data_IF_417557480835
#
_entry.id   IF_417557480835
#
_cell.length_a   1.000
_cell.length_b   1.000
_cell.length_c   1.000
_cell.angle_alpha   90.00
_cell.angle_beta   90.00
_cell.angle_gamma   90.00
#
_symmetry.space_group_name_H-M   'P 1'
#
loop_
_entity.id
_entity.type
_entity.pdbx_description
1 polymer ?
#
# COMPACT_ATOMS: atom_id res chain seq x y z
N UNK A 1 19.80 0.47 -0.51
CA UNK A 1 18.40 0.02 -0.08
C UNK A 1 18.06 -1.68 -0.63
N UNK A 2 17.94 -2.12 -1.57
CA UNK A 2 17.63 -3.63 -1.78
C UNK A 2 18.26 -4.31 -0.56
N UNK A 3 19.87 -4.44 -0.67
CA UNK A 3 20.09 -5.44 0.76
C UNK A 3 19.62 -5.50 1.77
N UNK A 4 19.12 -4.16 2.16
CA UNK A 4 18.08 -3.78 3.40
C UNK A 4 17.08 -4.47 3.44
N UNK A 5 16.22 -5.11 2.45
CA UNK A 5 15.26 -6.02 2.69
C UNK A 5 15.21 -7.21 2.33
N UNK A 6 16.51 -7.58 2.00
CA UNK A 6 16.72 -9.06 2.12
C UNK A 6 16.55 -9.70 3.47
N UNK A 7 16.93 -11.10 3.66
CA UNK A 7 16.65 -11.95 5.41
C UNK A 7 15.83 -11.51 6.01
N UNK A 8 14.64 -10.23 5.78
CA UNK A 8 13.56 -9.76 6.93
C UNK A 8 12.50 -11.19 6.90
N UNK A 9 11.96 -10.83 8.35
CA UNK A 9 11.57 -11.89 8.28
C UNK A 9 10.10 -11.94 7.68
N UNK A 10 9.46 -13.03 7.30
CA UNK A 10 8.11 -13.29 6.63
C UNK A 10 6.95 -13.31 7.88
N UNK A 11 6.87 -13.62 8.99
CA UNK A 11 5.95 -13.65 9.98
C UNK A 11 6.64 -13.13 11.11
N UNK A 12 5.84 -11.76 11.83
CA UNK A 12 4.79 -11.23 10.64
C UNK A 12 5.53 -10.78 9.77
N UNK A 13 4.76 -10.12 8.94
CA UNK A 13 5.38 -9.59 7.40
C UNK A 13 6.45 -7.98 8.23
N UNK A 14 7.08 -8.39 6.98
CA UNK A 14 8.18 -6.98 6.92
C UNK A 14 8.57 -6.15 6.27
N UNK A 15 7.51 -6.49 5.32
CA UNK A 15 7.16 -5.39 3.83
C UNK A 15 6.27 -4.41 4.32
N UNK A 16 5.85 -2.75 3.75
CA UNK A 16 4.53 -2.64 4.23
C UNK A 16 5.17 -1.38 3.01
N UNK A 17 3.93 -1.45 2.24
CA UNK A 17 4.04 -0.72 0.45
C UNK A 17 2.86 -0.24 0.24
N UNK A 18 3.05 0.98 -0.65
CA UNK A 18 2.74 2.04 -0.91
C UNK A 18 3.06 2.81 -2.02
N UNK A 19 2.14 3.20 -2.88
CA UNK A 19 2.78 3.79 -4.08
C UNK A 19 1.50 5.50 -4.51
N UNK A 20 2.55 6.57 -4.93
CA UNK A 20 2.13 7.63 -4.94
C UNK A 20 2.27 8.02 -6.51
N UNK A 21 1.16 8.50 -7.59
CA UNK A 21 1.73 9.25 -8.39
C UNK A 21 0.20 10.01 -9.48
N UNK A 22 0.30 10.42 -10.57
CA UNK A 22 -1.00 11.16 -10.51
C UNK A 22 -1.55 9.92 -11.90
N UNK A 23 -2.85 10.01 -10.80
CA UNK A 23 -4.53 9.19 -11.74
C UNK A 23 -3.55 7.87 -11.64
N UNK A 24 -2.75 7.73 -10.43
CA UNK A 24 -2.18 6.03 -10.06
C UNK A 24 -3.16 4.78 -10.63
N UNK A 25 -2.43 3.92 -12.15
CA UNK A 25 -2.66 3.20 -12.85
C UNK A 25 -2.06 2.91 -13.53
N UNK A 26 -2.36 2.05 -14.38
CA UNK A 26 -1.41 1.69 -16.26
C UNK A 26 -2.31 2.95 -16.64
N UNK A 27 -3.01 3.40 -16.49
CA UNK A 27 -3.31 5.12 -17.91
C UNK A 27 -2.88 6.00 -17.27
N UNK A 28 -2.11 6.16 -16.16
CA UNK A 28 -1.51 7.68 -15.07
C UNK A 28 0.09 7.09 -14.63
N UNK A 29 0.61 7.37 -13.79
CA UNK A 29 1.95 7.06 -13.35
C UNK A 29 2.45 6.92 -12.51
N UNK A 30 3.50 6.07 -11.99
CA UNK A 30 4.03 5.95 -10.60
C UNK A 30 4.70 6.89 -10.53
N UNK A 31 4.84 7.82 -9.73
CA UNK A 31 6.06 8.60 -9.06
C UNK A 31 6.71 8.23 -7.92
N UNK A 32 6.26 7.69 -6.88
CA UNK A 32 6.88 7.05 -5.87
C UNK A 32 6.24 5.83 -5.58
N UNK A 33 7.39 5.32 -4.73
CA UNK A 33 6.89 3.65 -4.25
C UNK A 33 7.48 3.72 -2.34
N UNK A 34 6.28 4.00 -1.52
CA UNK A 34 6.97 3.67 -0.51
C UNK A 34 7.33 2.39 0.22
N UNK A 35 8.59 2.05 1.04
CA UNK A 35 8.70 0.87 1.53
C UNK A 35 8.80 1.11 2.99
N UNK A 36 7.86 0.88 3.98
CA UNK A 36 8.58 0.49 5.58
C UNK A 36 9.28 -0.68 5.43
N UNK A 37 10.29 -0.61 6.31
CA UNK A 37 10.98 -2.26 7.05
C UNK A 37 10.72 -2.91 7.90
N UNK A 38 9.96 -2.93 8.41
CA UNK A 38 9.72 -4.06 9.84
C UNK A 38 10.86 -5.30 9.91
N UNK A 39 11.75 -5.29 10.74
CA UNK A 39 11.71 -4.60 12.21
C UNK A 39 12.73 -2.65 12.26
N UNK A 40 13.16 -2.56 11.23
CA UNK A 40 14.28 -1.72 11.19
C UNK A 40 13.67 -0.48 11.27
N UNK A 41 12.56 0.09 11.40
CA UNK A 41 11.50 0.73 11.36
C UNK A 41 11.89 2.29 10.70
N UNK A 42 12.55 1.73 8.95
CA UNK A 42 12.63 2.46 8.67
C UNK A 42 11.91 2.74 7.04
N UNK A 43 11.85 3.63 6.27
CA UNK A 43 10.92 4.15 5.08
C UNK A 43 11.96 4.27 4.07
N UNK A 44 12.04 3.58 3.00
CA UNK A 44 12.42 3.67 2.00
C UNK A 44 11.25 4.49 1.05
N UNK A 45 11.88 6.09 -0.02
CA UNK A 45 11.19 6.19 -0.35
C UNK A 45 11.41 6.35 -1.74
N UNK A 46 11.59 5.62 -2.57
CA UNK A 46 11.97 5.30 -4.06
C UNK A 46 11.82 6.43 -5.15
N UNK A 47 12.21 6.75 -5.93
CA UNK A 47 11.82 7.81 -6.66
C UNK A 47 11.60 7.23 -8.47
N UNK A 48 10.67 6.60 -8.43
CA UNK A 48 10.18 5.93 -9.76
C UNK A 48 10.01 7.14 -10.80
N UNK A 49 10.04 8.41 -10.32
CA UNK A 49 9.64 9.14 -11.32
C UNK A 49 11.06 9.35 -11.93
N UNK A 50 12.04 9.67 -11.24
CA UNK A 50 13.59 9.65 -11.64
C UNK A 50 14.42 8.70 -12.22
N UNK A 51 13.98 7.12 -12.12
CA UNK A 51 14.84 6.12 -11.61
C UNK A 51 14.07 5.48 -13.19
N UNK A 52 12.51 5.45 -13.37
CA UNK A 52 11.91 4.64 -14.19
C UNK A 52 12.23 2.71 -13.79
N UNK A 53 12.00 2.38 -14.95
CA UNK A 53 12.81 1.10 -14.77
C UNK A 53 14.05 0.29 -14.00
N UNK A 54 14.84 1.29 -14.34
CA UNK A 54 15.73 0.84 -13.15
C UNK A 54 15.78 0.81 -12.19
N UNK A 55 14.84 1.49 -11.51
CA UNK A 55 13.75 1.05 -10.04
C UNK A 55 14.49 -0.64 -9.39
N UNK A 56 13.74 -1.01 -10.85
CA UNK A 56 13.38 -2.60 -11.08
C UNK A 56 13.93 -3.48 -11.27
N UNK A 57 14.99 -3.17 -12.09
CA UNK A 57 16.65 -3.55 -12.54
C UNK A 57 17.46 -4.22 -12.10
N UNK A 58 17.92 -2.88 -11.64
CA UNK A 58 18.98 -2.85 -10.30
C UNK A 58 19.39 -3.97 -9.27
N UNK A 59 20.49 -4.72 -9.37
CA UNK A 59 20.75 -5.61 -8.26
C UNK A 59 21.36 -5.03 -7.09
N UNK A 60 21.23 -5.52 -6.07
CA UNK A 60 21.74 -5.74 -4.98
C UNK A 60 22.48 -6.11 -4.62
N UNK A 61 23.60 -6.33 -3.61
CA UNK A 61 24.98 -7.32 -3.63
C UNK A 61 24.15 -8.57 -3.34
N UNK A 62 23.52 -9.09 -3.40
CA UNK A 62 22.60 -10.36 -2.83
C UNK A 62 22.14 -10.56 -4.14
N UNK A 63 22.53 -10.00 -5.06
CA UNK A 63 21.89 -10.45 -6.45
C UNK A 63 20.85 -10.14 -6.87
N UNK A 64 19.98 -9.75 -5.85
CA UNK A 64 18.15 -9.79 -5.70
C UNK A 64 18.06 -8.42 -6.40
N UNK A 65 16.67 -7.78 -7.45
CA UNK A 65 16.40 -6.91 -7.57
C UNK A 65 14.69 -6.42 -7.02
N UNK A 66 14.48 -5.57 -7.08
CA UNK A 66 13.26 -4.72 -6.40
C UNK A 66 12.14 -5.52 -6.82
N UNK A 67 12.02 -5.65 -8.79
CA UNK A 67 11.08 -6.44 -8.97
C UNK A 67 11.22 -8.06 -8.41
N UNK A 68 11.91 -8.66 -8.30
CA UNK A 68 12.32 -10.12 -7.78
C UNK A 68 11.45 -10.19 -6.43
N UNK A 69 11.64 -9.04 -5.75
CA UNK A 69 10.93 -9.12 -4.74
C UNK A 69 9.38 -8.96 -4.44
N UNK A 70 9.11 -8.35 -5.21
CA UNK A 70 7.46 -7.44 -4.95
C UNK A 70 7.41 -9.07 -5.97
N UNK A 71 7.57 -9.57 -6.56
CA UNK A 71 7.17 -11.12 -7.58
C UNK A 71 7.30 -12.23 -6.83
N UNK A 72 7.86 -11.95 -5.79
CA UNK A 72 8.09 -13.01 -5.03
C UNK A 72 7.17 -13.40 -3.98
N UNK A 73 5.97 -14.49 -4.11
CA UNK A 73 5.54 -15.33 -3.55
C UNK A 73 5.83 -15.28 -1.64
N UNK A 74 6.83 -15.90 -1.71
CA UNK A 74 7.48 -16.18 -0.33
C UNK A 74 7.68 -15.37 0.68
N UNK A 75 7.93 -13.61 0.17
CA UNK A 75 8.12 -12.74 0.67
C UNK A 75 6.71 -11.69 0.58
N UNK A 76 6.18 -11.98 2.01
CA UNK A 76 4.88 -11.16 2.21
C UNK A 76 5.01 -9.59 1.95
N UNK A 77 4.44 -9.08 1.25
CA UNK A 77 4.07 -7.53 0.78
C UNK A 77 2.60 -6.88 1.70
N UNK A 78 2.47 -5.83 2.01
CA UNK A 78 1.21 -5.50 3.37
C UNK A 78 1.22 -4.20 2.52
N UNK A 79 0.21 -4.25 1.74
CA UNK A 79 -0.74 -3.38 0.86
C UNK A 79 -2.08 -2.96 1.80
N UNK A 80 -2.37 -1.29 1.52
CA UNK A 80 -3.38 -1.11 1.83
C UNK A 80 -4.58 -0.83 0.67
N UNK A 81 -5.22 -1.50 0.11
CA UNK A 81 -6.13 -1.70 -1.51
C UNK A 81 -4.85 -1.67 -2.13
N UNK A 82 -5.02 -2.90 -2.51
CA UNK A 82 -3.61 -2.95 -3.38
C UNK A 82 -4.11 -2.95 -4.91
N UNK A 83 -5.11 -2.56 -5.71
CA UNK A 83 -6.06 -2.95 -6.44
C UNK A 83 -5.34 -1.85 -7.85
N UNK A 84 -5.11 -0.48 -7.40
CA UNK A 84 -4.66 0.57 -8.52
C UNK A 84 -2.98 0.53 -7.89
N UNK A 85 -2.74 -0.25 -7.09
CA UNK A 85 -0.70 -0.17 -7.25
C UNK A 85 -0.39 -1.04 -7.71
N UNK A 86 -1.41 -2.52 -8.03
CA UNK A 86 -0.97 -3.57 -8.98
C UNK A 86 -1.13 -3.29 -10.29
N UNK A 87 -1.71 -2.84 -10.56
CA UNK A 87 -2.76 -2.17 -11.71
C UNK A 87 -1.34 -1.07 -12.54
N UNK A 88 -0.99 -0.25 -12.02
CA UNK A 88 0.34 0.29 -12.25
C UNK A 88 1.55 -0.19 -12.25
N UNK A 89 1.87 -1.09 -11.37
CA UNK A 89 3.45 -1.78 -11.40
C UNK A 89 3.36 -2.88 -12.57
N UNK A 90 2.15 -3.06 -12.91
CA UNK A 90 1.69 -4.36 -13.90
C UNK A 90 1.56 -3.27 -15.30
N UNK A 91 1.38 -2.74 -15.61
CA UNK A 91 0.50 -1.49 -16.50
C UNK A 91 1.92 -1.18 -17.14
N UNK A 92 2.85 -0.44 -16.21
CA UNK A 92 4.15 0.45 -16.42
C UNK A 92 5.49 -0.46 -16.72
N UNK A 93 5.63 -1.44 -15.44
CA UNK A 93 6.94 -2.34 -15.56
C UNK A 93 7.01 -3.91 -15.61
N UNK A 94 5.79 -4.19 -15.98
CA UNK A 94 5.49 -5.51 -16.01
C UNK A 94 5.56 -6.10 -14.88
N UNK A 95 5.66 -5.84 -13.76
CA UNK A 95 5.74 -6.28 -12.09
C UNK A 95 4.28 -7.24 -11.87
N UNK A 96 4.58 -8.53 -12.11
CA UNK A 96 3.74 -9.78 -11.63
C UNK A 96 3.88 -9.72 -9.81
N UNK A 97 2.84 -9.02 -9.34
CA UNK A 97 2.97 -8.65 -7.97
C UNK A 97 2.48 -9.81 -7.11
N UNK A 98 3.32 -10.30 -6.49
CA UNK A 98 3.04 -11.96 -5.58
C UNK A 98 2.90 -11.44 -3.98
N UNK A 99 2.50 -12.59 -3.13
CA UNK A 99 2.54 -12.48 -1.80
C UNK A 99 1.77 -11.40 -1.08
N UNK A 100 1.23 -10.86 -1.54
CA UNK A 100 0.27 -9.56 -0.74
C UNK A 100 -0.85 -9.92 0.02
N UNK A 101 -0.55 -9.45 1.15
CA UNK A 101 -1.90 -9.24 2.32
C UNK A 101 -2.38 -7.85 2.10
N UNK A 102 -3.86 -7.62 1.33
CA UNK A 102 -4.46 -6.30 2.13
C UNK A 102 -4.94 -6.05 3.15
N UNK A 103 -4.69 -5.12 3.59
CA UNK A 103 -4.61 -4.38 5.14
C UNK A 103 -6.35 -4.27 5.05
N UNK A 104 -6.75 -3.39 4.03
CA UNK A 104 -8.31 -3.19 3.89
C UNK A 104 -9.37 -4.60 3.81
N UNK A 105 -8.54 -5.64 3.32
CA UNK A 105 -9.56 -6.93 3.12
C UNK A 105 -9.71 -7.10 4.86
N UNK A 106 -8.12 -7.35 5.28
CA UNK A 106 -7.86 -7.51 6.59
C UNK A 106 -9.10 -7.48 7.36
N UNK A 107 -9.03 -5.95 7.56
CA UNK A 107 -9.80 -5.21 8.08
C UNK A 107 -11.30 -5.08 8.08
N UNK A 108 -11.49 -5.29 7.44
CA UNK A 108 -13.01 -5.50 6.62
C UNK A 108 -13.66 -7.44 7.09
N UNK A 109 -12.54 -8.02 6.99
CA UNK A 109 -12.80 -9.46 7.99
C UNK A 109 -13.14 -9.34 8.96
N UNK A 110 -12.66 -8.66 10.28
CA UNK A 110 -12.51 -8.19 11.36
C UNK A 110 -13.91 -7.79 12.00
N UNK A 111 -14.97 -7.30 11.02
CA UNK A 111 -16.05 -6.79 11.05
C UNK A 111 -17.07 -7.45 11.76
N UNK A 112 -18.55 -7.50 12.08
CA UNK A 112 -19.60 -8.35 11.91
C UNK A 112 -19.92 -8.13 10.93
N UNK A 113 -20.79 -9.03 10.55
CA UNK A 113 -21.55 -9.44 8.90
C UNK A 113 -22.41 -8.07 8.56
N UNK A 114 -22.99 -7.20 9.32
CA UNK A 114 -23.79 -6.34 8.70
C UNK A 114 -22.93 -5.59 8.58
N UNK A 115 -21.76 -4.66 9.15
CA UNK A 115 -20.53 -3.90 8.78
C UNK A 115 -19.88 -4.24 7.51
N UNK A 116 -19.98 -5.15 7.14
CA UNK A 116 -18.99 -6.00 5.83
C UNK A 116 -20.01 -5.39 4.40
N UNK A 117 -20.53 -4.55 4.12
CA UNK A 117 -21.28 -4.06 2.44
C UNK A 117 -19.85 -3.31 1.75
N UNK A 118 -19.42 -2.70 2.71
CA UNK A 118 -18.65 -1.26 2.32
C UNK A 118 -17.10 -1.54 3.24
N UNK A 119 -16.02 -1.20 1.84
CA UNK A 119 -14.75 -1.17 2.87
C UNK A 119 -14.54 0.63 3.52
N UNK A 120 -13.37 0.11 4.61
CA UNK A 120 -12.69 1.65 5.04
C UNK A 120 -11.58 1.89 3.88
N UNK A 121 -11.44 3.74 4.38
CA UNK A 121 -10.08 4.39 4.01
C UNK A 121 -9.23 4.22 4.89
N UNK A 122 -8.00 4.40 4.18
CA UNK A 122 -6.61 3.63 5.50
C UNK A 122 -6.79 4.95 6.79
N UNK A 123 -7.53 6.03 6.28
CA UNK A 123 -7.77 7.30 7.50
C UNK A 123 -8.19 6.98 8.36
N UNK A 124 -9.74 6.04 8.35
CA UNK A 124 -10.75 5.44 9.39
C UNK A 124 -10.13 4.79 10.35
N UNK A 125 -9.34 3.75 9.57
CA UNK A 125 -8.39 2.74 9.61
C UNK A 125 -7.42 2.84 10.83
N UNK A 126 -6.55 3.78 10.31
CA UNK A 126 -5.55 4.60 11.46
C UNK A 126 -6.54 5.27 12.76
N UNK A 127 -7.05 6.11 12.61
CA UNK A 127 -7.96 6.94 13.48
C UNK A 127 -8.34 5.69 14.28
N UNK A 128 -9.63 4.71 13.94
CA UNK A 128 -9.87 3.62 14.96
C UNK A 128 -9.37 2.78 15.41
N UNK A 129 -8.24 2.77 14.90
CA UNK A 129 -8.15 0.69 15.16
C UNK A 129 -6.39 1.41 15.33
N UNK A 130 -5.43 1.95 14.58
CA UNK A 130 -4.33 2.56 15.32
C UNK A 130 -3.65 2.46 16.70
N UNK A 131 -3.13 1.81 17.47
CA UNK A 131 -2.73 2.20 19.00
C UNK A 131 -2.00 3.51 18.66
N UNK A 132 -2.13 4.44 18.71
CA UNK A 132 -1.63 6.08 19.15
C UNK A 132 -2.22 6.68 20.15
N UNK A 133 -0.91 7.14 20.93
CA UNK A 133 -0.99 8.33 21.90
C UNK A 133 -1.90 9.91 21.15
N UNK A 134 -2.02 10.15 22.05
CA UNK A 134 -2.90 11.31 21.39
C UNK A 134 -1.76 12.71 20.85
N UNK A 135 -0.62 12.87 21.30
CA UNK A 135 -0.03 13.48 20.73
C UNK A 135 0.51 12.25 19.06
N UNK A 136 0.61 11.53 19.24
CA UNK A 136 0.88 10.81 17.62
C UNK A 136 -0.25 11.13 17.07
N UNK A 137 -1.52 10.56 17.53
CA UNK A 137 -3.00 11.37 16.68
C UNK A 137 -2.97 12.75 15.84
N UNK A 138 -2.77 13.32 16.82
CA UNK A 138 -2.59 15.06 16.77
C UNK A 138 -1.08 15.31 15.69
N UNK A 139 -0.02 14.60 15.43
CA UNK A 139 0.47 15.02 14.32
C UNK A 139 0.38 13.86 12.91
N UNK A 140 0.03 13.25 13.05
CA UNK A 140 -0.36 12.32 12.41
C UNK A 140 -1.56 13.29 11.34
N UNK A 141 -2.59 13.13 12.19
CA UNK A 141 -3.73 14.56 11.44
C UNK A 141 -3.16 15.44 10.94
N UNK A 142 -2.69 16.16 11.78
CA UNK A 142 -1.46 17.41 10.96
C UNK A 142 -0.83 17.32 9.62
N UNK A 143 0.16 16.36 9.61
CA UNK A 143 0.61 16.25 8.56
C UNK A 143 -0.29 16.06 7.33
N UNK A 144 -1.06 14.43 7.60
CA UNK A 144 -2.21 14.39 6.66
C UNK A 144 -2.55 15.35 6.08
N UNK A 145 -3.46 16.66 6.91
CA UNK A 145 -4.46 17.58 6.22
C UNK A 145 -3.03 18.59 5.06
N UNK A 146 -1.93 18.87 5.63
CA UNK A 146 -0.56 19.25 4.78
C UNK A 146 -0.56 18.87 3.46
N UNK A 147 -0.45 17.24 3.78
CA UNK A 147 -0.30 16.23 2.46
C UNK A 147 -1.30 16.48 1.48
N UNK A 148 -2.47 16.49 1.93
CA UNK A 148 -3.95 16.46 1.41
C UNK A 148 -4.46 17.75 0.62
N UNK A 149 -3.90 19.05 0.62
CA UNK A 149 -4.19 19.94 0.76
C UNK A 149 -3.21 20.22 -0.47
N UNK A 150 -2.16 19.97 -0.81
CA UNK A 150 -0.59 20.01 -1.88
C UNK A 150 -1.28 18.94 -2.82
N UNK A 151 -1.83 17.55 -2.37
CA UNK A 151 -1.63 16.80 -3.83
C UNK A 151 -3.51 16.95 -4.23
N UNK A 152 -4.54 16.82 -2.99
CA UNK A 152 -5.71 16.36 -3.65
C UNK A 152 -6.15 17.60 -4.23
N UNK A 153 -7.51 17.37 -5.81
CA UNK A 153 -7.71 18.47 -6.61
C UNK A 153 -8.65 19.45 -5.93
N UNK A 154 -9.43 18.33 -4.80
CA UNK A 154 -10.96 19.01 -4.31
C UNK A 154 -10.29 19.86 -3.33
N UNK A 155 -9.29 20.01 -2.52
CA UNK A 155 -8.68 20.73 -2.05
C UNK A 155 -7.61 22.07 -2.46
N UNK A 156 -8.12 22.05 -3.64
CA UNK A 156 -6.95 22.80 -4.56
C UNK A 156 -5.74 22.52 -4.46
N UNK A 157 -5.13 21.69 -4.89
CA UNK A 157 -3.58 20.66 -4.57
C UNK A 157 -4.19 20.21 -6.04
N UNK A 158 -2.72 19.05 -6.08
CA UNK A 158 -2.54 19.11 -7.21
C UNK A 158 -1.68 17.54 -7.76
N UNK A 159 -1.84 16.34 -8.00
CA UNK A 159 -1.27 14.91 -7.61
C UNK A 159 0.09 15.36 -8.61
N UNK A 160 0.33 15.97 -9.35
CA UNK A 160 1.82 16.18 -9.84
C UNK A 160 2.90 16.73 -8.63
N UNK A 161 2.43 17.65 -7.34
CA UNK A 161 3.22 17.71 -6.65
C UNK A 161 3.99 15.86 -5.82
N UNK A 162 3.68 14.77 -6.21
CA UNK A 162 4.40 13.56 -6.25
C UNK A 162 5.55 13.88 -7.27
N UNK A 163 5.60 14.46 -8.35
CA UNK A 163 6.57 14.45 -9.62
C UNK A 163 7.69 15.47 -9.41
N UNK A 164 7.64 16.43 -8.50
CA UNK A 164 8.34 17.40 -7.98
C UNK A 164 9.63 16.95 -7.39
N UNK A 165 10.98 17.42 -7.80
CA UNK A 165 12.19 17.56 -7.66
C UNK A 165 12.77 18.94 -6.73
N UNK A 166 13.19 18.89 -5.47
CA UNK A 166 13.01 17.90 -4.27
C UNK A 166 12.00 17.77 -3.78
N UNK A 167 11.45 16.67 -3.43
CA UNK A 167 10.13 16.53 -3.05
C UNK A 167 9.81 17.44 -1.66
N UNK A 168 8.67 18.21 -1.70
CA UNK A 168 8.50 18.68 -0.19
C UNK A 168 8.38 17.98 0.98
N UNK A 169 8.60 18.65 2.17
CA UNK A 169 8.98 18.03 3.42
C UNK A 169 7.44 17.76 4.08
N UNK A 170 6.57 18.03 3.17
CA UNK A 170 4.72 17.64 3.82
C UNK A 170 4.66 16.58 3.19
N UNK A 171 5.06 16.60 1.72
CA UNK A 171 4.59 15.23 0.86
C UNK A 171 5.48 14.03 1.33
N UNK A 172 6.49 14.52 1.74
CA UNK A 172 7.80 12.99 2.37
C UNK A 172 7.06 12.45 3.62
N UNK A 173 6.75 13.58 4.64
CA UNK A 173 6.35 13.45 5.94
C UNK A 173 4.55 12.60 5.66
N UNK A 174 3.56 13.16 4.64
CA UNK A 174 2.89 12.28 4.41
C UNK A 174 2.85 10.62 3.92
N UNK A 175 3.44 10.84 2.54
CA UNK A 175 4.20 9.66 1.90
C UNK A 175 4.69 8.37 2.95
N UNK A 176 5.56 8.97 4.12
CA UNK A 176 5.68 8.33 4.98
C UNK A 176 5.34 7.70 6.48
N UNK A 177 3.89 8.18 6.43
CA UNK A 177 3.13 8.10 7.78
C UNK A 177 1.93 7.11 6.36
N UNK A 178 2.06 6.85 5.84
CA UNK A 178 0.82 5.93 4.87
C UNK A 178 1.10 4.80 4.84
N UNK A 179 2.62 4.33 5.44
CA UNK A 179 3.38 2.81 5.11
C UNK A 179 3.42 2.85 7.35
N UNK A 180 3.84 3.77 7.79
CA UNK A 180 4.59 3.51 8.92
C UNK A 180 3.32 3.00 9.88
N UNK A 181 1.72 3.38 9.84
CA UNK A 181 1.38 2.63 10.94
C UNK A 181 0.47 1.71 10.12
N UNK A 182 1.35 0.84 9.44
CA UNK A 182 0.36 -0.67 8.44
C UNK A 182 0.58 -1.57 9.85
N UNK A 183 1.80 -1.58 10.05
CA UNK A 183 2.26 -2.70 10.78
C UNK A 183 1.31 -2.75 12.16
N UNK A 184 1.20 -1.79 12.47
CA UNK A 184 -0.07 -1.23 13.86
C UNK A 184 -1.07 -2.12 13.54
N UNK A 185 -1.90 -1.84 12.73
CA UNK A 185 -2.58 -1.92 12.05
C UNK A 185 -2.94 -3.90 11.76
N UNK A 186 -1.93 -4.25 11.41
CA UNK A 186 -1.92 -5.53 10.70
C UNK A 186 -1.91 -6.00 12.05
N UNK A 187 -0.91 -6.11 13.11
CA UNK A 187 -1.06 -6.74 14.24
C UNK A 187 -2.30 -7.10 14.61
N UNK A 188 -2.94 -6.00 14.51
CA UNK A 188 -4.76 -5.62 15.17
C UNK A 188 -5.28 -6.61 14.70
N UNK A 189 -5.30 -6.92 13.55
CA UNK A 189 -6.10 -7.78 12.33
C UNK A 189 -6.47 -8.90 12.29
N UNK A 190 -5.03 -9.12 11.87
CA UNK A 190 -4.40 -10.44 12.07
C UNK A 190 -4.60 -11.35 13.74
N UNK A 191 -4.23 -10.86 14.48
CA UNK A 191 -4.45 -11.59 15.69
C UNK A 191 -6.35 -11.71 16.09
N UNK A 192 -7.32 -10.96 15.00
CA UNK A 192 -8.67 -11.01 15.07
C UNK A 192 -9.04 -11.91 14.27
N UNK A 193 -8.49 -12.42 13.17
CA UNK A 193 -8.90 -13.54 11.90
C UNK A 193 -8.68 -14.74 12.55
N UNK A 194 -9.91 -15.43 12.39
CA UNK A 194 -9.72 -17.25 12.25
C UNK A 194 -9.11 -17.81 11.09
N UNK A 195 -8.64 -18.92 11.16
CA UNK A 195 -7.86 -19.44 10.05
C UNK A 195 -8.53 -19.39 8.99
N UNK A 196 -10.17 -19.58 9.05
CA UNK A 196 -10.77 -19.53 7.57
C UNK A 196 -10.99 -18.36 6.98
N UNK A 197 -11.07 -17.12 7.59
CA UNK A 197 -10.82 -15.69 7.38
C UNK A 197 -9.56 -15.45 7.02
N UNK A 198 -8.36 -15.75 7.23
CA UNK A 198 -6.99 -15.86 6.96
C UNK A 198 -7.13 -16.23 5.76
N UNK A 199 -7.54 -17.22 5.15
CA UNK A 199 -7.55 -18.06 3.50
C UNK A 199 -8.79 -17.11 3.07
N UNK A 200 -9.79 -16.59 2.93
CA UNK A 200 -10.41 -15.78 2.95
C UNK A 200 -9.96 -14.35 2.26
N UNK A 201 -8.96 -14.04 3.23
CA UNK A 201 -8.15 -12.90 2.98
C UNK A 201 -7.15 -12.96 2.20
N UNK A 202 -6.66 -13.99 2.00
CA UNK A 202 -5.90 -14.59 1.10
C UNK A 202 -6.12 -14.36 -0.33
N UNK A 203 -7.11 -15.30 -0.28
CA UNK A 203 -7.53 -15.63 -1.76
C UNK A 203 -7.78 -14.00 -2.28
N UNK A 204 -9.01 -13.36 -1.76
CA UNK A 204 -9.25 -12.00 -2.30
C UNK A 204 -7.91 -11.25 -2.44
N UNK A 205 -7.04 -11.10 -1.91
CA UNK A 205 -5.78 -10.38 -2.06
C UNK A 205 -5.37 -11.14 -3.51
N UNK A 206 -5.07 -12.06 -3.46
CA UNK A 206 -4.42 -12.77 -4.97
C UNK A 206 -5.53 -12.42 -6.41
N UNK A 207 -7.11 -12.71 -5.82
CA UNK A 207 -8.22 -12.41 -7.27
C UNK A 207 -8.12 -10.62 -7.58
N UNK A 208 -8.04 -9.28 -5.96
CA UNK A 208 -7.45 -8.27 -6.68
C UNK A 208 -6.08 -7.97 -7.25
N UNK A 209 -5.42 -8.80 -7.43
CA UNK A 209 -4.33 -8.71 -8.29
C UNK A 209 -4.29 -8.96 -9.73
N UNK A 210 -4.71 -10.59 -9.92
CA UNK A 210 -5.22 -11.19 -11.32
C UNK A 210 -6.42 -10.09 -11.67
N UNK A 211 -7.02 -9.58 -11.18
CA UNK A 211 -7.92 -8.20 -11.90
C UNK A 211 -7.30 -7.40 -11.82
N UNK A 212 -6.59 -6.79 -10.85
CA UNK A 212 -5.65 -5.44 -11.34
C UNK A 212 -4.80 -5.12 -12.56
N UNK A 213 -4.62 -6.59 -12.92
CA UNK A 213 -3.71 -6.71 -13.83
C UNK A 213 -4.38 -7.35 -15.58
N UNK A 214 -5.45 -7.48 -15.65
CA UNK A 214 -6.54 -7.86 -16.86
C UNK A 214 -6.54 -6.70 -17.31
N UNK A 215 -6.78 -7.01 -18.70
CA UNK A 215 -7.07 -5.52 -19.78
C UNK A 215 -8.25 -4.97 -19.58
N UNK A 216 -9.44 -5.10 -18.76
CA UNK A 216 -10.83 -4.83 -18.71
C UNK A 216 -10.98 -4.16 -17.04
N UNK A 217 -9.50 -4.16 -16.40
CA UNK A 217 -9.95 -3.86 -14.83
C UNK A 217 -10.31 -2.11 -14.72
N UNK A 218 -10.79 -1.85 -14.58
CA UNK A 218 -11.53 -0.43 -13.99
C UNK A 218 -11.17 0.39 -12.63
N UNK A 219 -10.30 0.83 -11.95
CA UNK A 219 -9.72 0.95 -10.40
C UNK A 219 -10.57 2.40 -10.36
N UNK A 220 -11.86 2.77 -10.59
CA UNK A 220 -12.25 4.00 -10.87
C UNK A 220 -13.59 3.46 -10.70
N UNK A 221 -14.35 4.32 -9.67
CA UNK A 221 -15.97 4.12 -9.54
C UNK A 221 -16.42 3.95 -8.07
N UNK A 222 -17.86 3.84 -7.64
CA UNK A 222 -18.22 3.26 -6.25
C UNK A 222 -18.41 1.95 -6.83
N UNK A 223 -17.93 1.10 -7.24
CA UNK A 223 -17.99 -0.58 -6.83
C UNK A 223 -16.57 -0.28 -6.35
N UNK A 224 -15.56 -0.30 -6.67
CA UNK A 224 -14.05 -0.04 -5.86
C UNK A 224 -14.61 0.00 -4.26
N UNK A 225 -15.55 0.36 -3.70
CA UNK A 225 -15.88 0.62 -2.27
C UNK A 225 -16.75 -0.81 -1.43
N UNK A 226 -17.28 -1.24 -2.25
CA UNK A 226 -18.07 -2.76 -2.32
C UNK A 226 -16.65 -4.04 -1.98
N UNK A 227 -17.74 -4.40 -0.93
CA UNK A 227 -16.86 -5.74 -0.36
C UNK A 227 -16.78 -6.59 -1.46
N UNK A 228 -15.85 -7.67 -1.19
CA UNK A 228 -15.75 -9.04 -2.44
C UNK A 228 -16.73 -9.43 -2.24
N UNK A 229 -17.45 -10.57 -2.99
CA UNK A 229 -18.50 -11.50 -2.95
C UNK A 229 -18.78 -12.13 -2.16
N UNK A 230 -19.70 -12.21 -1.26
CA UNK A 230 -20.06 -13.84 -0.13
C UNK A 230 -19.37 -13.09 0.46
N UNK A 231 -19.11 -12.19 0.80
CA UNK A 231 -18.48 -11.68 2.82
C UNK A 231 -19.46 -10.81 3.08
N UNK A 232 -20.88 -10.36 2.28
CA UNK A 232 -21.44 -9.94 3.24
C UNK A 232 -22.85 -10.40 2.29
#
# INVERSE_FOLDING_TARGET
>A
MIDALQGLPSNPPSLYVDLEGESLSRHGSISLLQIYASPRDHTYLVDICALGARAFSVRGAGGRTLKQILESASIPKVFFDVRNDSDALYGHYGIDLSGVQDLQLMELATRTFAGRRFVSGLSKCIERDAPLTAAERLAWKAAKEKGLRLFAPERGGSYRVFDERPLSEDIRLYCVQDVRFLPRLWSRYDARLTPMWRQRVRDAAAERVAQSQSADFNGKGKHMALAPRGWC
#
